data_IF_760705199157
#
_entry.id   IF_760705199157
#
_cell.length_a   1.000
_cell.length_b   1.000
_cell.length_c   1.000
_cell.angle_alpha   90.00
_cell.angle_beta   90.00
_cell.angle_gamma   90.00
#
_symmetry.space_group_name_H-M   'P 1'
#
loop_
_entity.id
_entity.type
_entity.pdbx_description
1 polymer ?
#
# COMPACT_ATOMS: atom_id res chain seq x y z
N UNK A 1 28.27 -0.94 -13.25
CA UNK A 1 29.72 -0.30 -13.65
C UNK A 1 30.40 -0.02 -12.64
N UNK A 2 31.86 -0.45 -12.79
CA UNK A 2 32.90 -0.20 -11.32
C UNK A 2 33.55 -1.49 -10.87
N UNK A 3 34.10 -2.15 -11.91
CA UNK A 3 35.56 -2.94 -12.25
C UNK A 3 36.16 -3.87 -10.40
N UNK A 4 35.80 -5.00 -11.06
CA UNK A 4 36.39 -5.77 -10.58
C UNK A 4 38.49 -5.76 -10.78
N UNK A 5 39.53 -6.62 -10.61
CA UNK A 5 39.94 -6.73 -9.49
C UNK A 5 41.34 -6.49 -9.41
N UNK A 6 41.74 -6.76 -7.88
CA UNK A 6 43.31 -7.35 -7.71
C UNK A 6 43.99 -7.73 -6.34
N UNK A 7 44.08 -9.15 -6.40
CA UNK A 7 45.22 -9.99 -6.30
C UNK A 7 46.54 -9.59 -7.13
N UNK A 8 47.83 -9.89 -6.52
CA UNK A 8 48.25 -10.42 -5.66
C UNK A 8 49.74 -10.11 -4.76
N UNK A 9 49.84 -10.24 -4.07
CA UNK A 9 51.70 -10.47 -3.99
C UNK A 9 51.85 -11.59 -2.68
N UNK A 10 52.89 -12.63 -3.05
CA UNK A 10 53.40 -13.01 -1.56
C UNK A 10 54.48 -12.81 -1.70
N UNK A 11 55.36 -12.21 -0.74
CA UNK A 11 56.74 -11.79 -0.16
C UNK A 11 57.12 -13.39 0.39
N UNK A 12 57.73 -13.99 -0.53
CA UNK A 12 58.74 -15.18 -0.20
C UNK A 12 60.00 -14.08 -0.26
N UNK A 13 60.87 -14.41 1.19
CA UNK A 13 62.71 -14.47 1.32
C UNK A 13 62.81 -14.86 2.75
N UNK A 14 63.63 -15.33 2.98
CA UNK A 14 65.11 -16.14 2.30
C UNK A 14 65.31 -17.16 3.34
N UNK A 15 65.33 -18.34 3.32
CA UNK A 15 66.47 -19.50 3.79
C UNK A 15 67.76 -18.72 3.71
N UNK A 16 68.71 -19.09 5.11
CA UNK A 16 69.87 -19.72 4.60
C UNK A 16 70.16 -21.13 5.30
N UNK A 17 70.72 -21.80 4.70
CA UNK A 17 72.02 -22.26 4.26
C UNK A 17 72.91 -22.88 5.46
N UNK A 18 73.51 -24.18 5.18
CA UNK A 18 74.03 -24.66 6.00
C UNK A 18 75.30 -24.15 5.79
N UNK A 19 76.22 -24.17 6.95
CA UNK A 19 77.98 -24.18 6.94
C UNK A 19 78.36 -25.09 7.45
N UNK A 20 78.88 -26.09 6.99
CA UNK A 20 79.31 -26.96 8.14
C UNK A 20 80.91 -26.59 7.28
N UNK A 21 81.65 -26.55 8.69
CA UNK A 21 82.91 -25.98 8.76
C UNK A 21 83.59 -27.06 9.94
N UNK A 22 84.09 -28.41 9.39
CA UNK A 22 84.78 -29.42 10.07
C UNK A 22 86.19 -28.36 10.49
N UNK A 23 86.40 -28.31 11.87
CA UNK A 23 87.40 -28.07 11.90
C UNK A 23 88.23 -28.68 13.43
N UNK A 24 88.83 -30.19 12.97
CA UNK A 24 88.93 -30.88 13.55
C UNK A 24 90.52 -30.40 14.01
N UNK A 25 90.38 -30.04 15.60
CA UNK A 25 91.80 -29.85 16.72
C UNK A 25 91.26 -30.89 17.73
N UNK A 26 92.48 -31.82 17.85
CA UNK A 26 92.56 -32.45 19.01
C UNK A 26 93.43 -31.66 20.22
N UNK A 27 92.68 -31.68 21.41
CA UNK A 27 94.07 -30.99 22.30
C UNK A 27 94.31 -31.86 22.88
N UNK A 28 95.47 -32.15 22.83
CA UNK A 28 96.37 -33.37 23.78
C UNK A 28 95.72 -33.57 25.26
N UNK A 29 95.81 -34.37 25.43
CA UNK A 29 95.28 -34.82 27.20
C UNK A 29 96.90 -34.19 27.83
N UNK A 30 97.07 -33.19 28.46
CA UNK A 30 98.05 -33.08 29.47
C UNK A 30 97.11 -33.14 30.94
N UNK A 31 97.61 -34.15 31.58
CA UNK A 31 97.32 -34.89 32.86
C UNK A 31 98.04 -33.95 33.64
N UNK A 32 97.32 -32.75 34.30
CA UNK A 32 98.21 -32.43 36.24
C UNK A 32 98.58 -30.90 35.95
N UNK A 33 97.79 -30.23 36.65
CA UNK A 33 98.44 -29.07 37.83
C UNK A 33 97.36 -28.71 38.95
N UNK A 34 97.32 -29.19 40.21
CA UNK A 34 96.10 -28.55 40.94
C UNK A 34 96.54 -27.48 41.63
N UNK A 35 95.77 -26.30 41.02
CA UNK A 35 95.57 -25.04 41.47
C UNK A 35 94.56 -25.28 42.51
N UNK A 36 94.84 -24.69 44.13
CA UNK A 36 93.75 -24.36 45.00
C UNK A 36 92.87 -23.28 44.91
N UNK A 37 93.31 -22.10 43.85
CA UNK A 37 92.13 -21.46 43.59
C UNK A 37 90.90 -21.88 43.57
N UNK A 38 90.91 -22.74 42.14
CA UNK A 38 89.37 -22.97 41.85
C UNK A 38 88.37 -24.19 42.63
N UNK A 39 88.88 -24.57 43.57
CA UNK A 39 88.12 -24.98 44.51
C UNK A 39 87.54 -24.14 45.65
N UNK A 40 88.38 -23.29 46.11
CA UNK A 40 87.60 -21.49 46.87
C UNK A 40 86.59 -20.88 45.77
N UNK A 41 86.58 -20.49 44.52
CA UNK A 41 85.73 -20.21 43.25
C UNK A 41 84.21 -21.12 43.66
N UNK A 42 84.86 -22.27 43.55
CA UNK A 42 83.77 -23.56 43.41
C UNK A 42 83.11 -23.53 44.89
N UNK A 43 83.19 -23.21 45.98
CA UNK A 43 82.89 -23.18 47.49
C UNK A 43 82.35 -21.52 47.12
N UNK A 44 82.71 -20.57 46.39
CA UNK A 44 82.03 -19.25 46.83
C UNK A 44 80.70 -19.27 45.97
N UNK A 45 81.39 -19.70 44.69
CA UNK A 45 79.72 -20.53 43.79
C UNK A 45 78.66 -20.85 44.14
N UNK A 46 78.72 -21.96 44.97
CA UNK A 46 78.09 -22.70 45.86
C UNK A 46 77.28 -22.38 46.47
N UNK A 47 77.80 -21.37 47.30
CA UNK A 47 76.92 -19.99 48.36
C UNK A 47 76.33 -18.94 47.29
N UNK A 48 76.65 -18.48 46.25
CA UNK A 48 76.18 -17.04 45.76
C UNK A 48 75.28 -17.93 44.39
N UNK A 49 75.34 -18.89 44.05
CA UNK A 49 74.24 -19.47 43.31
C UNK A 49 72.96 -19.80 43.87
N UNK A 50 72.26 -20.09 44.74
CA UNK A 50 71.24 -20.39 44.80
C UNK A 50 70.28 -18.51 45.40
N UNK A 51 71.63 -17.90 46.01
CA UNK A 51 70.97 -16.45 46.28
C UNK A 51 70.89 -16.09 45.32
N UNK A 52 71.26 -15.94 43.83
CA UNK A 52 71.05 -15.36 42.79
C UNK A 52 69.86 -15.85 42.01
N UNK A 53 70.31 -17.53 41.70
CA UNK A 53 68.91 -18.04 41.41
C UNK A 53 67.64 -18.38 41.61
N UNK A 54 67.28 -18.17 42.95
CA UNK A 54 66.05 -17.84 43.92
C UNK A 54 65.08 -16.72 43.27
N UNK A 55 65.86 -15.65 43.48
CA UNK A 55 65.02 -14.60 42.96
C UNK A 55 64.75 -14.32 41.55
N UNK A 56 65.64 -15.31 40.48
CA UNK A 56 65.38 -15.26 39.17
C UNK A 56 64.51 -16.15 39.18
N UNK A 57 64.18 -17.67 39.14
CA UNK A 57 62.99 -18.35 39.24
C UNK A 57 62.10 -17.84 39.96
N UNK A 58 61.82 -17.08 41.17
CA UNK A 58 60.24 -16.38 40.99
C UNK A 58 60.12 -15.27 39.87
N UNK A 59 60.96 -14.71 39.39
CA UNK A 59 60.72 -13.48 38.33
C UNK A 59 60.44 -14.66 37.16
N UNK A 60 60.79 -15.57 36.73
CA UNK A 60 60.42 -16.71 35.55
C UNK A 60 59.04 -17.00 35.99
N UNK A 61 58.72 -17.59 36.86
CA UNK A 61 57.26 -17.82 37.49
C UNK A 61 56.02 -16.87 36.89
N UNK A 62 56.74 -15.82 37.82
CA UNK A 62 55.84 -14.51 37.71
C UNK A 62 55.58 -14.03 36.38
N UNK A 63 56.70 -13.75 35.63
CA UNK A 63 56.64 -13.55 34.35
C UNK A 63 56.00 -14.54 32.96
N UNK A 64 55.64 -15.81 33.53
CA UNK A 64 55.13 -16.82 33.57
C UNK A 64 53.49 -16.70 33.09
N UNK A 65 52.99 -16.21 34.13
CA UNK A 65 51.65 -16.01 34.91
C UNK A 65 51.51 -14.74 33.95
N UNK A 66 52.17 -14.02 34.29
CA UNK A 66 51.65 -12.53 33.31
C UNK A 66 51.56 -12.53 32.23
N UNK A 67 52.71 -13.55 30.74
CA UNK A 67 52.32 -14.03 29.90
C UNK A 67 50.94 -14.53 29.55
N UNK A 68 51.00 -15.68 30.36
CA UNK A 68 49.23 -16.32 30.28
C UNK A 68 47.78 -15.48 30.67
N UNK A 69 48.55 -14.40 31.25
CA UNK A 69 47.27 -13.65 31.35
C UNK A 69 47.01 -12.58 30.20
N UNK A 70 48.15 -12.10 29.53
CA UNK A 70 48.19 -11.39 28.62
C UNK A 70 47.88 -11.84 27.25
N UNK A 71 47.92 -13.00 27.50
CA UNK A 71 47.42 -14.20 26.11
C UNK A 71 45.84 -14.06 26.19
N UNK A 72 45.37 -14.60 27.36
CA UNK A 72 44.50 -14.59 27.93
C UNK A 72 43.22 -13.35 27.89
N UNK A 73 43.90 -12.38 27.91
CA UNK A 73 43.43 -10.86 27.82
C UNK A 73 43.35 -10.82 26.15
N UNK A 74 44.38 -10.74 25.25
CA UNK A 74 44.43 -10.78 23.89
C UNK A 74 43.21 -11.75 23.59
N UNK A 75 43.34 -12.76 23.73
CA UNK A 75 42.01 -14.03 23.32
C UNK A 75 40.63 -12.95 23.43
N UNK A 76 40.58 -12.52 25.22
CA UNK A 76 38.93 -11.94 25.14
C UNK A 76 38.85 -10.76 24.43
N UNK A 77 40.22 -9.99 24.18
CA UNK A 77 39.92 -8.68 23.09
C UNK A 77 39.25 -9.11 21.48
N UNK A 78 40.05 -9.95 21.13
CA UNK A 78 39.68 -10.70 19.63
C UNK A 78 37.83 -11.21 19.88
N UNK A 79 37.42 -12.30 21.03
CA UNK A 79 36.35 -12.51 20.98
C UNK A 79 35.25 -10.97 21.03
N UNK A 80 35.48 -10.33 21.74
CA UNK A 80 34.61 -9.07 22.10
C UNK A 80 34.86 -8.18 20.84
N UNK A 81 36.26 -8.18 20.28
CA UNK A 81 35.81 -6.92 18.98
C UNK A 81 35.22 -8.06 17.43
N UNK A 82 35.16 -9.23 17.76
CA UNK A 82 34.05 -9.98 16.92
C UNK A 82 32.78 -10.10 17.30
N UNK A 83 32.56 -9.87 18.47
CA UNK A 83 30.83 -9.66 19.08
C UNK A 83 30.70 -8.41 18.77
N UNK A 84 31.27 -7.56 19.15
CA UNK A 84 30.79 -6.26 18.63
C UNK A 84 30.90 -5.80 16.81
N UNK A 85 31.49 -6.72 16.56
CA UNK A 85 31.34 -6.37 14.39
C UNK A 85 30.32 -7.61 14.03
N UNK A 86 29.90 -8.56 15.13
CA UNK A 86 28.80 -9.44 14.95
C UNK A 86 27.78 -8.18 15.13
N UNK A 87 27.01 -7.68 16.49
CA UNK A 87 26.30 -6.83 16.81
C UNK A 87 26.08 -5.81 16.07
N UNK A 88 27.29 -4.95 15.40
CA UNK A 88 26.90 -4.07 14.64
C UNK A 88 26.39 -4.20 12.87
N UNK A 89 26.28 -5.50 12.27
CA UNK A 89 26.16 -6.20 11.49
C UNK A 89 25.08 -6.32 11.66
N UNK A 90 24.56 -7.04 12.42
CA UNK A 90 23.01 -7.46 12.84
C UNK A 90 22.10 -5.94 13.22
N UNK A 91 22.27 -4.86 13.52
CA UNK A 91 21.95 -3.63 13.82
C UNK A 91 22.11 -2.80 13.00
N UNK A 92 22.57 -3.14 11.73
CA UNK A 92 22.85 -2.40 10.55
C UNK A 92 21.60 -3.55 10.11
N UNK A 93 21.52 -4.50 9.44
CA UNK A 93 20.28 -5.36 9.43
C UNK A 93 19.01 -4.74 9.65
N UNK A 94 18.74 -4.99 11.05
CA UNK A 94 17.53 -4.40 11.56
C UNK A 94 17.58 -2.86 11.08
N UNK A 95 17.79 -2.09 11.51
CA UNK A 95 17.64 -0.74 10.26
C UNK A 95 17.44 -0.97 8.99
N UNK A 96 17.97 -1.74 8.08
CA UNK A 96 17.41 -1.49 6.44
C UNK A 96 15.89 -2.39 6.74
N UNK A 97 15.57 -3.33 7.35
CA UNK A 97 14.57 -3.75 7.74
C UNK A 97 13.65 -3.06 8.10
N UNK A 98 13.48 -2.20 9.17
CA UNK A 98 12.44 -1.03 9.40
C UNK A 98 12.56 0.11 8.14
N UNK A 99 13.73 0.45 7.76
CA UNK A 99 13.34 1.46 6.91
C UNK A 99 12.82 0.67 5.43
N UNK A 100 12.57 -0.36 4.95
CA UNK A 100 11.80 -1.06 4.31
C UNK A 100 10.75 -0.90 4.83
N UNK A 101 10.51 -1.54 6.01
CA UNK A 101 8.78 -1.37 6.71
C UNK A 101 8.38 -0.20 6.56
N UNK A 102 8.83 0.83 6.89
CA UNK A 102 8.78 2.38 6.49
C UNK A 102 8.48 2.46 5.38
N UNK A 103 8.89 2.33 4.33
CA UNK A 103 8.58 2.57 3.00
C UNK A 103 7.55 2.11 2.66
N UNK A 104 6.77 0.73 3.18
CA UNK A 104 6.01 -0.31 2.70
C UNK A 104 4.37 0.97 3.53
N UNK A 105 4.93 0.88 4.47
CA UNK A 105 3.84 1.10 5.22
C UNK A 105 3.72 2.71 4.71
N UNK A 106 4.49 3.47 4.33
CA UNK A 106 4.01 4.87 3.38
C UNK A 106 3.29 4.41 1.87
N UNK A 107 3.41 3.78 1.27
CA UNK A 107 3.19 3.18 -0.05
C UNK A 107 2.00 2.41 0.45
N UNK A 108 2.02 1.92 1.17
CA UNK A 108 0.28 1.32 1.58
C UNK A 108 -0.95 2.99 2.34
N UNK A 109 -0.23 3.34 2.92
CA UNK A 109 -0.63 4.94 3.63
C UNK A 109 -1.72 5.97 2.44
N UNK A 110 -0.23 5.95 0.95
CA UNK A 110 -1.04 6.79 0.17
C UNK A 110 -1.77 5.93 -0.45
N UNK A 111 -2.02 4.70 -1.06
CA UNK A 111 -2.64 4.02 -1.84
C UNK A 111 -4.00 4.03 -1.15
N UNK A 112 -3.76 4.13 0.42
CA UNK A 112 -5.80 3.99 1.32
C UNK A 112 -6.04 5.47 0.67
N UNK A 113 -5.08 6.41 0.82
CA UNK A 113 -5.61 7.71 0.77
C UNK A 113 -6.16 8.28 -0.59
N UNK A 114 -5.56 7.46 -1.96
CA UNK A 114 -6.10 7.56 -2.71
C UNK A 114 -7.22 6.91 -3.16
N UNK A 115 -7.69 5.89 -2.37
CA UNK A 115 -8.78 5.08 -2.70
C UNK A 115 -10.21 5.69 -2.05
N UNK A 116 -9.42 6.24 -0.81
CA UNK A 116 -10.22 7.31 -0.29
C UNK A 116 -10.88 8.17 -0.91
N UNK A 117 -10.12 9.26 -2.12
CA UNK A 117 -10.53 10.08 -2.96
C UNK A 117 -11.43 9.42 -3.77
N UNK A 118 -10.90 8.78 -4.33
CA UNK A 118 -12.26 8.08 -5.62
C UNK A 118 -13.09 7.53 -4.87
N UNK A 119 -13.34 6.72 -3.54
CA UNK A 119 -14.32 6.66 -3.22
C UNK A 119 -15.51 7.84 -2.67
N UNK A 120 -14.62 8.98 -2.47
CA UNK A 120 -15.61 9.97 -2.17
C UNK A 120 -15.88 10.43 -3.96
N UNK A 121 -15.14 10.05 -4.68
CA UNK A 121 -15.69 10.99 -5.79
C UNK A 121 -16.60 10.57 -6.53
N UNK A 122 -16.73 9.29 -6.65
CA UNK A 122 -17.60 7.81 -6.85
C UNK A 122 -18.55 8.28 -6.25
N UNK A 123 -19.08 8.76 -5.03
CA UNK A 123 -19.79 9.02 -4.38
C UNK A 123 -20.88 10.37 -4.47
N UNK A 124 -20.02 11.20 -4.62
CA UNK A 124 -19.82 12.83 -5.23
C UNK A 124 -20.93 12.57 -6.66
N UNK A 125 -20.23 11.81 -7.93
CA UNK A 125 -21.10 11.53 -8.82
C UNK A 125 -22.07 10.73 -8.78
N UNK A 126 -22.49 9.94 -7.69
CA UNK A 126 -23.62 9.07 -8.13
C UNK A 126 -24.81 9.98 -7.42
N UNK A 127 -24.33 10.91 -6.27
CA UNK A 127 -25.14 11.81 -5.66
C UNK A 127 -25.82 12.51 -6.55
N UNK A 128 -25.00 13.27 -7.61
CA UNK A 128 -25.44 14.47 -8.67
C UNK A 128 -25.90 13.09 -9.32
N UNK A 129 -25.98 12.42 -10.15
CA UNK A 129 -26.78 11.38 -10.59
C UNK A 129 -28.28 11.26 -10.20
N UNK A 130 -28.07 10.92 -9.30
CA UNK A 130 -29.24 10.66 -8.50
C UNK A 130 -30.59 12.12 -8.55
N UNK A 131 -29.67 13.05 -8.19
CA UNK A 131 -30.14 14.61 -8.80
C UNK A 131 -30.67 14.97 -9.48
N UNK A 132 -30.00 14.64 -10.16
CA UNK A 132 -30.10 14.77 -12.34
C UNK A 132 -31.49 13.96 -12.36
N UNK A 133 -31.51 12.78 -12.42
CA UNK A 133 -32.36 11.64 -12.28
C UNK A 133 -33.67 12.59 -11.72
N UNK A 134 -33.60 12.70 -10.52
CA UNK A 134 -35.26 13.29 -9.35
C UNK A 134 -35.36 14.24 -10.11
N UNK A 135 -34.15 15.68 -10.34
CA UNK A 135 -35.35 16.49 -11.35
C UNK A 135 -35.63 16.49 -12.81
N UNK A 136 -35.44 15.57 -13.15
CA UNK A 136 -35.74 14.61 -14.76
C UNK A 136 -37.28 14.60 -14.77
N UNK A 137 -37.71 13.49 -13.31
CA UNK A 137 -38.78 12.67 -13.25
C UNK A 137 -39.39 13.94 -12.42
N UNK A 138 -39.19 15.10 -11.88
CA UNK A 138 -40.25 15.89 -11.11
C UNK A 138 -40.32 16.63 -12.76
N UNK A 139 -39.76 17.07 -13.88
CA UNK A 139 -40.08 17.89 -14.85
C UNK A 139 -41.29 17.17 -15.39
N UNK A 140 -40.88 15.58 -15.81
CA UNK A 140 -41.88 14.96 -16.93
C UNK A 140 -43.35 14.89 -16.01
N UNK A 141 -43.26 14.78 -14.67
CA UNK A 141 -44.12 14.65 -13.96
C UNK A 141 -45.29 16.14 -13.83
N UNK A 142 -44.70 17.15 -14.05
CA UNK A 142 -44.71 18.12 -14.28
C UNK A 142 -45.50 18.32 -15.97
N UNK A 143 -45.15 18.38 -16.53
CA UNK A 143 -45.33 18.11 -18.07
C UNK A 143 -46.60 17.34 -18.22
N UNK A 144 -46.35 16.12 -17.61
CA UNK A 144 -47.61 15.50 -17.79
C UNK A 144 -48.71 16.00 -16.69
N UNK A 145 -48.73 16.93 -15.67
CA UNK A 145 -49.93 17.48 -15.52
C UNK A 145 -50.22 18.90 -16.27
N UNK A 146 -49.41 19.28 -16.86
CA UNK A 146 -50.12 20.57 -17.62
C UNK A 146 -50.45 19.80 -19.17
N UNK A 147 -50.08 18.54 -19.18
CA UNK A 147 -50.89 18.51 -20.28
C UNK A 147 -52.44 17.55 -20.26
N UNK A 148 -52.41 17.33 -19.05
CA UNK A 148 -53.82 16.66 -18.37
C UNK A 148 -54.57 18.26 -18.42
N UNK A 149 -54.07 19.24 -17.76
CA UNK A 149 -54.77 20.34 -17.74
C UNK A 149 -55.45 21.16 -18.98
N UNK A 150 -54.58 21.11 -20.02
CA UNK A 150 -54.49 21.26 -21.42
C UNK A 150 -55.91 20.89 -22.10
N UNK A 151 -56.15 18.96 -21.74
CA UNK A 151 -57.07 17.88 -22.18
C UNK A 151 -58.57 18.56 -21.42
N UNK A 152 -58.51 18.55 -20.26
CA UNK A 152 -59.38 19.25 -19.38
C UNK A 152 -60.03 20.26 -20.16
N UNK A 153 -59.05 21.52 -20.17
CA UNK A 153 -59.92 22.86 -21.03
C UNK A 153 -60.27 22.68 -22.46
N UNK A 154 -59.41 21.64 -23.67
CA UNK A 154 -60.49 21.20 -24.68
C UNK A 154 -61.42 20.29 -24.51
N UNK A 155 -61.28 19.83 -23.62
CA UNK A 155 -63.15 18.77 -22.85
C UNK A 155 -64.67 19.97 -22.72
N UNK A 156 -63.71 21.04 -22.03
CA UNK A 156 -64.71 22.04 -21.73
C UNK A 156 -65.23 22.71 -22.73
N UNK A 157 -63.81 23.26 -24.06
CA UNK A 157 -64.44 23.36 -24.80
C UNK A 157 -65.39 22.87 -26.08
N UNK A 158 -64.80 21.08 -26.00
CA UNK A 158 -65.80 20.46 -26.76
C UNK A 158 -66.99 20.70 -26.34
N UNK A 159 -67.75 20.78 -25.19
CA UNK A 159 -68.90 20.77 -24.50
C UNK A 159 -69.89 22.28 -24.95
N UNK A 160 -69.03 23.38 -24.78
CA UNK A 160 -69.44 24.45 -25.16
C UNK A 160 -69.43 24.52 -26.41
N UNK A 161 -69.38 23.48 -27.33
CA UNK A 161 -69.27 23.73 -28.99
C UNK A 161 -70.62 23.15 -29.59
N UNK A 162 -70.63 21.89 -28.64
CA UNK A 162 -71.70 21.10 -28.51
C UNK A 162 -73.55 21.79 -28.51
N UNK A 163 -73.32 22.29 -27.23
CA UNK A 163 -74.25 23.04 -26.72
C UNK A 163 -74.47 24.18 -28.22
N UNK A 164 -73.28 25.07 -28.50
CA UNK A 164 -73.18 26.26 -29.74
C UNK A 164 -74.11 25.61 -31.02
N UNK A 165 -73.49 24.14 -31.70
CA UNK A 165 -74.22 23.66 -32.38
C UNK A 165 -75.50 23.15 -32.01
N UNK A 166 -75.93 22.69 -31.27
CA UNK A 166 -77.30 21.92 -30.48
C UNK A 166 -78.31 23.92 -30.78
N UNK A 167 -77.93 24.97 -30.07
CA UNK A 167 -78.30 25.71 -30.27
C UNK A 167 -78.94 26.24 -31.88
N UNK A 168 -77.57 26.07 -32.96
CA UNK A 168 -77.68 26.40 -33.90
C UNK A 168 -78.64 25.58 -34.52
N UNK A 169 -78.44 24.36 -34.85
CA UNK A 169 -79.73 23.26 -34.89
C UNK A 169 -80.92 23.66 -34.53
N UNK A 170 -81.39 23.82 -33.27
CA UNK A 170 -82.66 24.73 -33.20
C UNK A 170 -83.21 25.76 -33.54
N UNK A 171 -82.03 26.88 -33.58
CA UNK A 171 -82.25 28.14 -34.51
C UNK A 171 -82.63 27.86 -35.87
N UNK A 172 -82.05 27.02 -36.61
CA UNK A 172 -82.49 26.90 -37.90
C UNK A 172 -83.61 25.85 -38.03
N UNK A 173 -84.29 25.41 -37.18
CA UNK A 173 -85.80 24.62 -36.90
C UNK A 173 -86.83 26.13 -36.56
N UNK A 174 -86.05 26.75 -35.92
CA UNK A 174 -87.66 28.22 -35.30
C UNK A 174 -87.27 28.94 -36.86
N UNK A 175 -86.05 28.84 -37.62
CA UNK A 175 -86.37 30.48 -38.77
C UNK A 175 -85.97 29.62 -40.14
N UNK A 176 -86.91 28.45 -40.56
CA UNK A 176 -86.40 27.59 -41.77
C UNK A 176 -86.27 28.69 -43.25
N UNK A 177 -86.48 30.09 -42.56
CA UNK A 177 -86.86 30.99 -43.74
C UNK A 177 -85.16 31.48 -44.48
N UNK A 178 -84.46 31.92 -43.21
CA UNK A 178 -83.24 32.35 -43.56
C UNK A 178 -82.11 31.74 -44.07
N UNK A 179 -82.19 29.94 -43.73
CA UNK A 179 -81.21 29.07 -44.08
C UNK A 179 -80.80 28.58 -45.32
N UNK A 180 -79.55 28.75 -45.75
CA UNK A 180 -79.04 28.28 -47.26
C UNK A 180 -78.79 26.72 -46.94
N UNK A 181 -79.45 26.14 -47.94
CA UNK A 181 -79.16 24.83 -47.86
C UNK A 181 -77.55 24.29 -47.92
N UNK A 182 -76.79 25.14 -47.18
CA UNK A 182 -75.58 24.40 -47.31
C UNK A 182 -74.93 24.48 -45.73
N UNK A 183 -75.78 25.43 -44.73
CA UNK A 183 -75.56 25.33 -43.38
C UNK A 183 -75.70 24.34 -42.54
N UNK A 184 -76.32 23.68 -42.68
CA UNK A 184 -76.49 21.91 -42.02
C UNK A 184 -75.41 21.43 -42.12
N UNK A 185 -74.49 21.44 -42.95
CA UNK A 185 -73.30 20.87 -43.06
C UNK A 185 -72.57 21.60 -42.28
N UNK A 186 -72.47 22.85 -41.91
CA UNK A 186 -71.36 23.52 -40.77
C UNK A 186 -71.82 23.01 -39.53
N UNK A 187 -73.16 22.76 -39.09
CA UNK A 187 -73.37 22.34 -37.60
C UNK A 187 -73.36 21.00 -37.72
N UNK A 188 -73.06 19.59 -38.40
CA UNK A 188 -72.84 18.77 -38.07
C UNK A 188 -71.07 18.59 -37.97
N UNK A 189 -70.52 19.54 -38.54
CA UNK A 189 -68.78 20.00 -38.46
C UNK A 189 -68.67 19.86 -37.53
N UNK A 190 -69.49 21.35 -36.39
CA UNK A 190 -69.18 21.62 -35.18
C UNK A 190 -69.60 20.46 -34.44
N UNK A 191 -70.32 19.60 -33.96
CA UNK A 191 -70.81 18.29 -33.28
C UNK A 191 -69.57 17.42 -33.69
N UNK A 192 -69.18 17.22 -34.91
CA UNK A 192 -68.03 16.45 -34.82
C UNK A 192 -66.83 16.45 -34.05
N UNK A 193 -66.34 18.23 -34.71
CA UNK A 193 -65.41 18.81 -33.84
C UNK A 193 -65.30 18.85 -32.28
N UNK A 194 -66.67 18.86 -31.62
CA UNK A 194 -67.03 18.93 -30.42
C UNK A 194 -66.87 17.52 -29.31
N UNK A 195 -67.44 16.23 -30.53
CA UNK A 195 -67.09 15.05 -30.27
C UNK A 195 -65.68 14.61 -29.99
N UNK A 196 -65.00 14.73 -30.90
CA UNK A 196 -63.47 14.19 -30.92
C UNK A 196 -62.71 14.95 -30.07
N UNK A 197 -63.17 16.22 -29.23
CA UNK A 197 -62.36 16.95 -28.13
C UNK A 197 -63.17 16.68 -27.07
N UNK A 198 -63.86 16.07 -27.23
CA UNK A 198 -65.08 15.27 -25.74
C UNK A 198 -64.33 14.18 -25.37
N UNK A 199 -63.82 13.13 -26.72
CA UNK A 199 -63.35 11.62 -26.38
C UNK A 199 -61.73 11.66 -26.63
N UNK A 200 -61.41 12.87 -26.29
CA UNK A 200 -59.25 12.83 -26.20
C UNK A 200 -59.38 12.16 -25.02
N UNK A 201 -58.42 10.78 -25.30
CA UNK A 201 -58.27 9.91 -24.11
C UNK A 201 -57.98 10.35 -22.64
N UNK A 202 -58.78 10.12 -21.65
CA UNK A 202 -58.78 10.74 -20.51
C UNK A 202 -57.62 9.99 -19.87
N UNK A 203 -56.24 10.84 -19.53
CA UNK A 203 -54.83 10.06 -19.21
C UNK A 203 -55.09 9.45 -18.14
N UNK A 204 -55.15 8.24 -17.79
CA UNK A 204 -55.25 7.46 -16.95
C UNK A 204 -54.99 8.02 -15.44
N UNK A 205 -55.53 8.05 -14.24
CA UNK A 205 -55.64 8.67 -13.16
C UNK A 205 -54.78 7.77 -12.32
N UNK A 206 -53.64 8.09 -12.00
CA UNK A 206 -51.95 7.36 -11.92
C UNK A 206 -52.59 7.38 -9.60
N UNK A 207 -53.97 7.60 -9.33
CA UNK A 207 -54.70 7.26 -8.30
C UNK A 207 -55.04 6.33 -8.23
N UNK A 208 -55.60 5.47 -9.20
CA UNK A 208 -56.06 3.97 -9.29
C UNK A 208 -54.42 2.72 -8.64
N UNK A 209 -53.96 2.70 -7.38
CA UNK A 209 -53.49 2.18 -6.84
C UNK A 209 -53.42 0.81 -7.45
N UNK A 210 -52.71 -0.19 -8.41
CA UNK A 210 -52.86 -1.15 -8.94
C UNK A 210 -52.13 -2.14 -7.57
N UNK A 211 -53.21 -2.43 -6.27
CA UNK A 211 -53.02 -3.42 -6.02
C UNK A 211 -53.35 -4.39 -6.79
N UNK A 212 -52.76 -5.44 -6.55
CA UNK A 212 -53.50 -6.90 -7.31
C UNK A 212 -52.06 -7.17 -8.19
N UNK A 213 -51.71 -7.35 -8.08
CA UNK A 213 -50.84 -8.24 -8.47
C UNK A 213 -49.31 -9.41 -7.87
N UNK A 214 -49.25 -9.27 -6.56
CA UNK A 214 -48.35 -9.95 -5.68
C UNK A 214 -49.36 -11.34 -5.69
N UNK A 215 -49.25 -11.95 -6.42
CA UNK A 215 -49.58 -13.53 -6.77
C UNK A 215 -48.56 -14.10 -7.53
N UNK A 216 -47.68 -15.18 -7.03
CA UNK A 216 -46.39 -15.93 -7.70
C UNK A 216 -45.14 -15.71 -8.03
N UNK A 217 -44.53 -16.50 -7.85
CA UNK A 217 -42.93 -16.71 -8.33
C UNK A 217 -42.25 -15.80 -6.88
N UNK A 218 -41.63 -16.74 -5.71
CA UNK A 218 -41.97 -18.09 -5.30
C UNK A 218 -40.63 -18.95 -6.25
N UNK A 219 -39.58 -19.24 -5.77
CA UNK A 219 -38.69 -20.10 -5.41
C UNK A 219 -37.55 -19.76 -7.11
N UNK A 220 -36.57 -19.74 -6.84
CA UNK A 220 -35.51 -20.69 -6.22
C UNK A 220 -33.57 -20.39 -6.59
N UNK A 221 -32.87 -21.02 -6.27
CA UNK A 221 -31.91 -21.44 -4.91
C UNK A 221 -31.05 -20.01 -4.92
#
# INVERSE_FOLDING_TARGET
MGSSPSSPHPDSLPRPGPSESSTEVTPVITVRQSYPAITHFAVLGTFILPFTLLPYLLCKRQLSVLRRNINSLETSNVILRQDLNAAMLETGQAKEEVMRIRGLLHEMMEEIEELRTEGQQREASRKAQEDSTRSELQKLLAEARHTRLHGESLRALGVSLADIAAFMHEMELRMPLLGKRGDKSRVEQLRLSAYQMQNLPSSPDPTTPALESKSSQQKKP
#
